data_IF_958202635161
#
_entry.id   IF_958202635161
#
_cell.length_a   1.000
_cell.length_b   1.000
_cell.length_c   1.000
_cell.angle_alpha   90.00
_cell.angle_beta   90.00
_cell.angle_gamma   90.00
#
_symmetry.space_group_name_H-M   'P 1'
#
loop_
_entity.id
_entity.type
_entity.pdbx_description
1 polymer ?
#
# COMPACT_ATOMS: atom_id res chain seq x y z
N UNK A 1 -10.65 -13.98 -30.67
CA UNK A 1 -10.55 -12.27 -29.82
C UNK A 1 -11.07 -11.67 -28.85
N UNK A 2 -12.50 -13.24 -28.21
CA UNK A 2 -13.36 -12.62 -26.85
C UNK A 2 -12.26 -12.47 -25.66
N UNK A 3 -11.75 -13.78 -25.75
CA UNK A 3 -10.64 -13.69 -24.59
C UNK A 3 -10.26 -12.27 -23.84
N UNK A 4 -9.71 -11.80 -24.69
CA UNK A 4 -8.29 -10.68 -24.51
C UNK A 4 -9.37 -9.30 -23.72
N UNK A 5 -10.56 -9.23 -23.85
CA UNK A 5 -11.01 -7.61 -23.79
C UNK A 5 -11.23 -8.17 -22.01
N UNK A 6 -11.32 -9.76 -22.16
CA UNK A 6 -11.91 -9.83 -20.41
C UNK A 6 -10.53 -10.20 -19.95
N UNK A 7 -9.62 -10.13 -20.47
CA UNK A 7 -8.17 -10.36 -19.44
C UNK A 7 -7.55 -9.04 -19.49
N UNK A 8 -8.12 -7.86 -20.32
CA UNK A 8 -7.35 -6.45 -19.68
C UNK A 8 -8.51 -5.86 -19.03
N UNK A 9 -9.61 -5.96 -19.10
CA UNK A 9 -10.98 -5.29 -17.64
C UNK A 9 -10.27 -5.94 -16.02
N UNK A 10 -10.46 -7.57 -16.10
CA UNK A 10 -9.90 -7.92 -14.85
C UNK A 10 -8.35 -7.22 -14.44
N UNK A 11 -7.45 -7.06 -15.42
CA UNK A 11 -6.27 -6.31 -15.33
C UNK A 11 -6.54 -4.86 -14.76
N UNK A 12 -7.50 -4.53 -15.33
CA UNK A 12 -7.63 -3.11 -14.69
C UNK A 12 -8.60 -2.73 -13.62
N UNK A 13 -9.60 -3.71 -13.36
CA UNK A 13 -9.60 -3.95 -12.16
C UNK A 13 -9.04 -4.25 -10.66
N UNK A 14 -8.21 -5.47 -10.76
CA UNK A 14 -7.03 -5.59 -9.87
C UNK A 14 -6.29 -4.42 -9.87
N UNK A 15 -6.07 -3.84 -11.01
CA UNK A 15 -4.87 -2.67 -10.67
C UNK A 15 -5.51 -1.65 -9.53
N UNK A 16 -6.63 -1.25 -9.74
CA UNK A 16 -7.12 -0.21 -9.31
C UNK A 16 -7.63 -0.70 -7.63
N UNK A 17 -7.91 -1.92 -8.06
CA UNK A 17 -8.23 -2.73 -6.30
C UNK A 17 -6.89 -2.50 -5.60
N UNK A 18 -6.30 -3.15 -5.73
CA UNK A 18 -4.59 -2.92 -5.07
C UNK A 18 -4.29 -1.44 -5.21
N UNK A 19 -4.57 -0.37 -6.10
CA UNK A 19 -3.85 1.32 -5.43
C UNK A 19 -5.11 1.72 -4.22
N UNK A 20 -6.37 0.84 -4.44
CA UNK A 20 -7.10 1.32 -3.06
C UNK A 20 -6.88 0.95 -1.96
N UNK A 21 -6.62 -0.07 -1.99
CA UNK A 21 -6.10 -0.80 -0.94
C UNK A 21 -4.96 -0.48 -0.16
N UNK A 22 -3.36 -0.15 -1.06
CA UNK A 22 -2.39 0.72 -0.57
C UNK A 22 -2.78 1.74 0.29
N UNK A 23 -3.59 2.53 -0.31
CA UNK A 23 -4.03 4.26 0.21
C UNK A 23 -4.46 4.04 1.69
N UNK A 24 -5.18 3.04 1.61
CA UNK A 24 -6.11 2.41 2.94
C UNK A 24 -5.17 2.10 3.93
N UNK A 25 -4.40 0.68 3.46
CA UNK A 25 -3.10 0.64 4.50
C UNK A 25 -2.35 1.29 4.74
N UNK A 26 -1.98 2.78 3.86
CA UNK A 26 -1.29 3.89 4.23
C UNK A 26 -1.86 4.31 5.29
N UNK A 27 -2.97 5.45 5.18
CA UNK A 27 -4.40 5.60 6.39
C UNK A 27 -4.40 5.19 7.34
N UNK A 28 -4.41 3.97 6.93
CA UNK A 28 -4.80 2.69 8.84
C UNK A 28 -3.18 3.14 9.26
N UNK A 29 -2.25 2.51 8.63
CA UNK A 29 -0.82 2.63 9.27
C UNK A 29 -0.81 4.31 9.86
N UNK A 30 -0.64 5.44 9.31
CA UNK A 30 -0.76 6.84 9.53
C UNK A 30 -1.75 6.96 11.28
N UNK A 31 -2.63 6.47 10.96
CA UNK A 31 -4.04 6.62 12.22
C UNK A 31 -3.17 5.81 13.23
N UNK A 32 -2.08 4.86 12.83
CA UNK A 32 -1.91 3.20 14.18
C UNK A 32 -0.38 4.52 14.34
N UNK A 33 0.13 5.40 14.04
CA UNK A 33 1.39 5.74 14.31
C UNK A 33 0.67 7.30 15.23
N UNK A 34 0.48 7.55 15.85
CA UNK A 34 0.86 8.62 17.09
C UNK A 34 1.68 9.65 16.52
N UNK A 35 2.24 10.48 16.05
CA UNK A 35 2.68 11.61 15.97
C UNK A 35 3.02 11.72 14.36
N UNK A 36 2.86 13.09 13.79
CA UNK A 36 3.12 13.66 12.64
C UNK A 36 4.52 12.50 11.45
N UNK A 37 3.80 11.98 10.74
CA UNK A 37 5.34 10.79 10.65
C UNK A 37 5.97 10.99 9.55
N UNK A 38 5.54 12.43 8.61
CA UNK A 38 6.18 13.37 7.70
C UNK A 38 6.87 14.43 8.50
N UNK A 39 6.69 14.52 9.64
CA UNK A 39 7.77 15.72 10.37
C UNK A 39 8.73 15.18 11.20
N UNK A 40 8.15 13.84 11.66
CA UNK A 40 9.54 13.23 12.56
C UNK A 40 10.88 12.68 11.64
N UNK A 41 9.62 11.99 10.30
CA UNK A 41 10.91 11.86 9.15
C UNK A 41 11.90 13.40 8.39
N UNK A 42 11.18 13.67 8.92
CA UNK A 42 11.21 15.11 7.81
C UNK A 42 12.30 16.03 8.44
N UNK A 43 12.24 16.76 9.37
CA UNK A 43 12.73 17.54 10.55
C UNK A 43 13.50 17.09 11.10
N UNK A 44 13.41 15.35 12.22
CA UNK A 44 13.78 14.94 13.11
C UNK A 44 14.86 14.19 12.44
N UNK A 45 14.52 13.89 11.11
CA UNK A 45 15.20 13.03 10.57
C UNK A 45 15.46 10.86 11.17
N UNK A 46 13.95 10.77 11.54
CA UNK A 46 14.41 9.58 12.25
C UNK A 46 14.02 8.66 11.90
N UNK A 47 15.36 7.84 11.49
CA UNK A 47 15.53 6.75 10.16
C UNK A 47 14.61 5.65 11.13
N UNK A 48 14.78 5.70 12.18
CA UNK A 48 13.78 4.23 12.65
C UNK A 48 12.56 4.42 12.56
N UNK A 49 11.44 5.67 12.35
CA UNK A 49 10.49 5.54 12.00
C UNK A 49 10.20 5.37 10.36
N UNK A 50 11.48 5.90 9.70
CA UNK A 50 11.11 5.61 8.22
C UNK A 50 11.69 4.56 8.00
N UNK A 51 12.04 3.71 8.46
CA UNK A 51 12.10 2.50 8.46
C UNK A 51 10.79 1.21 8.77
N UNK A 52 10.47 1.76 9.90
CA UNK A 52 9.13 1.04 10.12
C UNK A 52 7.94 1.13 9.28
N UNK A 53 8.28 2.91 8.83
CA UNK A 53 6.98 3.03 7.69
C UNK A 53 7.15 2.34 6.65
N UNK A 54 8.25 2.07 6.22
CA UNK A 54 8.86 1.36 4.90
C UNK A 54 8.78 0.08 5.25
N UNK A 55 8.40 -0.89 6.53
CA UNK A 55 8.70 -1.81 6.33
C UNK A 55 6.72 -2.06 6.82
N UNK A 56 5.89 -1.45 7.33
CA UNK A 56 4.73 -1.65 7.00
C UNK A 56 3.93 -1.42 6.08
N UNK A 57 4.35 -0.28 4.83
CA UNK A 57 4.08 -0.42 3.65
C UNK A 57 4.12 -1.37 2.74
N UNK A 58 5.48 -2.34 2.74
CA UNK A 58 5.61 -3.65 2.18
C UNK A 58 4.85 -5.00 2.96
N UNK A 59 4.68 -5.10 4.41
CA UNK A 59 3.30 -5.66 4.60
C UNK A 59 1.81 -5.70 3.74
N UNK A 60 1.74 -4.24 3.25
CA UNK A 60 0.53 -4.08 3.15
C UNK A 60 0.03 -4.45 1.72
N UNK A 61 1.53 -4.16 0.80
CA UNK A 61 1.89 -4.89 -0.58
C UNK A 61 1.67 -6.28 -0.56
N UNK A 62 2.29 -7.05 0.16
CA UNK A 62 2.35 -8.00 0.62
C UNK A 62 1.24 -8.34 0.65
N UNK A 63 0.13 -8.08 1.77
CA UNK A 63 -1.01 -8.48 1.91
C UNK A 63 -2.12 -8.44 0.39
N UNK A 64 -1.72 -7.59 -0.21
CA UNK A 64 -2.77 -6.88 -1.64
C UNK A 64 -1.88 -7.51 -2.33
N UNK A 65 -0.89 -8.46 -2.48
CA UNK A 65 -0.05 -9.26 -3.35
C UNK A 65 -1.18 -10.58 -3.28
N UNK A 66 -0.91 -11.10 -2.16
CA UNK A 66 -1.58 -12.43 -1.51
C UNK A 66 -3.26 -12.41 -1.66
N UNK A 67 -3.56 -11.65 -1.45
CA UNK A 67 -5.19 -11.66 -1.41
C UNK A 67 -5.92 -11.47 -3.46
N UNK A 68 -4.65 -11.10 -4.49
CA UNK A 68 -5.05 -11.26 -5.79
C UNK A 68 -4.46 -12.56 -6.39
N UNK A 69 -3.38 -13.18 -5.70
CA UNK A 69 -2.54 -14.29 -6.30
C UNK A 69 -3.80 -15.95 -5.38
N UNK A 70 -4.75 -15.62 -4.56
CA UNK A 70 -5.17 -16.33 -3.76
C UNK A 70 -6.62 -17.10 -4.68
#
# INVERSE_FOLDING_TARGET
MANIQKGVLETIIFSVLGIIFCVLGYKVVDWLVPGNMGKQIADDKNLALAVVAGAMILGICIIVAASIHG
#
